data_IF_721104420109
#
_entry.id   IF_721104420109
#
_cell.length_a   1.000
_cell.length_b   1.000
_cell.length_c   1.000
_cell.angle_alpha   90.00
_cell.angle_beta   90.00
_cell.angle_gamma   90.00
#
_symmetry.space_group_name_H-M   'P 1'
#
loop_
_entity.id
_entity.type
_entity.pdbx_description
1 polymer ?
#
# COMPACT_ATOMS: atom_id res chain seq x y z
N UNK A 1 -18.83 -5.89 2.43
CA UNK A 1 -18.44 -6.31 3.53
C UNK A 1 -17.53 -7.63 2.92
N UNK A 2 -16.64 -8.19 3.32
CA UNK A 2 -15.58 -9.34 3.19
C UNK A 2 -16.56 -11.12 3.58
N UNK A 3 -16.02 -11.86 2.47
CA UNK A 3 -16.74 -13.26 3.00
C UNK A 3 -15.44 -13.82 4.39
N UNK A 4 -14.73 -13.55 4.45
CA UNK A 4 -13.82 -13.63 6.09
C UNK A 4 -14.70 -13.11 6.96
N UNK A 5 -15.16 -12.04 6.89
CA UNK A 5 -16.09 -11.53 7.88
C UNK A 5 -15.34 -10.82 8.78
N UNK A 6 -13.94 -10.55 8.48
CA UNK A 6 -13.13 -9.59 8.73
C UNK A 6 -13.31 -7.76 9.15
N UNK A 7 -14.20 -7.64 7.66
CA UNK A 7 -14.60 -6.47 7.68
C UNK A 7 -16.27 -6.51 7.39
N UNK A 8 -16.75 -6.03 7.96
CA UNK A 8 -18.52 -5.91 8.14
C UNK A 8 -18.18 -5.36 7.24
N UNK A 9 -19.79 -4.57 7.10
CA UNK A 9 -20.39 -3.39 6.18
C UNK A 9 -19.99 -2.19 6.43
N UNK A 10 -19.30 -1.60 5.20
CA UNK A 10 -18.67 -0.46 5.34
C UNK A 10 -19.66 0.83 4.71
N UNK A 11 -19.63 2.13 5.40
CA UNK A 11 -20.44 3.41 4.95
C UNK A 11 -19.46 3.87 3.70
N UNK A 12 -20.17 4.29 2.46
CA UNK A 12 -19.48 4.39 1.54
C UNK A 12 -20.52 5.56 0.70
N UNK A 13 -19.92 6.92 -0.01
CA UNK A 13 -20.49 7.50 -0.81
C UNK A 13 -20.24 8.34 -1.41
N UNK A 14 -20.53 8.56 -2.74
CA UNK A 14 -20.10 9.43 -3.87
C UNK A 14 -19.25 10.49 -3.47
N UNK A 15 -19.98 11.46 -2.74
CA UNK A 15 -19.01 12.27 -2.52
C UNK A 15 -17.58 12.10 -1.81
N UNK A 16 -17.35 11.21 -0.95
CA UNK A 16 -16.52 10.27 -0.40
C UNK A 16 -15.08 10.24 -0.92
N UNK A 17 -15.43 10.48 -2.80
CA UNK A 17 -14.73 10.12 -3.28
C UNK A 17 -14.20 10.89 -4.12
N UNK A 18 -14.25 12.53 -3.76
CA UNK A 18 -14.12 14.12 -4.49
C UNK A 18 -13.91 14.48 -2.92
N UNK A 19 -14.13 14.18 -1.69
CA UNK A 19 -13.84 14.91 -0.50
C UNK A 19 -13.63 13.91 0.72
N UNK A 20 -13.28 14.07 1.53
CA UNK A 20 -12.62 13.80 2.65
C UNK A 20 -13.73 13.69 4.05
N UNK A 21 -14.38 12.48 4.14
CA UNK A 21 -15.70 12.53 4.80
C UNK A 21 -15.05 11.86 6.22
N UNK A 22 -15.01 12.01 7.24
CA UNK A 22 -14.61 11.20 8.60
C UNK A 22 -15.59 9.93 8.65
N UNK A 23 -15.24 8.96 8.77
CA UNK A 23 -15.98 7.34 9.18
C UNK A 23 -16.67 6.89 8.17
N UNK A 24 -16.62 7.50 6.51
CA UNK A 24 -16.47 6.66 5.47
C UNK A 24 -15.95 6.73 4.95
N UNK A 25 -15.71 5.56 4.11
CA UNK A 25 -14.78 4.98 3.48
C UNK A 25 -14.83 5.38 1.33
N UNK A 26 -13.99 4.80 0.91
CA UNK A 26 -14.21 5.05 -0.57
C UNK A 26 -13.35 3.93 -1.33
N UNK A 27 -13.46 3.34 -2.80
CA UNK A 27 -13.12 2.18 -3.31
C UNK A 27 -11.51 2.58 -3.39
N UNK A 28 -11.34 3.99 -3.20
CA UNK A 28 -9.36 3.62 -3.33
C UNK A 28 -9.02 4.15 -2.39
N UNK A 29 -9.36 4.33 -1.31
CA UNK A 29 -9.00 4.17 0.11
C UNK A 29 -8.86 2.49 0.66
N UNK A 30 -10.02 1.72 -0.28
CA UNK A 30 -9.89 0.66 0.42
C UNK A 30 -9.01 -0.02 -0.64
N UNK A 31 -8.28 0.40 -2.08
CA UNK A 31 -7.34 -0.09 -2.82
C UNK A 31 -6.30 0.31 -2.22
N UNK A 32 -5.91 1.68 -1.09
CA UNK A 32 -5.04 1.98 -0.35
C UNK A 32 -4.27 1.06 0.52
N UNK A 33 -5.76 0.35 1.28
CA UNK A 33 -5.31 -0.87 2.22
C UNK A 33 -4.49 -1.92 1.93
N UNK A 34 -5.01 -2.36 0.58
CA UNK A 34 -4.99 -3.71 0.05
C UNK A 34 -3.84 -3.76 -0.14
N UNK A 35 -3.36 -2.55 -1.02
CA UNK A 35 -1.95 -1.90 -1.41
C UNK A 35 -0.89 -2.14 -0.76
N UNK A 36 -0.64 -1.43 0.62
CA UNK A 36 -0.56 -0.89 1.72
C UNK A 36 -0.62 -2.99 2.68
N UNK A 37 -1.25 -3.54 2.85
CA UNK A 37 -1.10 -4.78 3.26
C UNK A 37 -0.56 -5.75 2.61
N UNK A 38 -0.80 -5.83 1.38
CA UNK A 38 0.49 -6.41 0.23
C UNK A 38 1.33 -6.68 0.10
N UNK A 39 2.10 -5.34 -0.03
CA UNK A 39 3.36 -4.79 0.44
C UNK A 39 3.99 -4.87 1.89
N UNK A 40 3.15 -5.07 2.84
CA UNK A 40 3.89 -5.17 3.96
C UNK A 40 3.83 -6.95 4.49
N UNK A 41 3.32 -7.53 3.70
CA UNK A 41 3.53 -9.13 3.74
C UNK A 41 4.25 -10.08 2.80
N UNK A 42 4.36 -8.81 1.63
CA UNK A 42 5.26 -9.29 0.99
C UNK A 42 7.21 -8.83 1.17
N UNK A 43 7.19 -7.82 1.99
CA UNK A 43 8.29 -7.41 2.86
C UNK A 43 8.76 -7.84 3.82
N UNK A 44 7.99 -8.41 4.32
CA UNK A 44 8.09 -9.43 5.72
C UNK A 44 8.54 -10.43 5.68
N UNK A 45 8.40 -10.99 3.97
CA UNK A 45 8.50 -12.77 3.93
C UNK A 45 10.01 -12.13 3.17
N UNK A 46 10.05 -11.40 2.67
CA UNK A 46 11.51 -11.12 1.84
C UNK A 46 12.43 -10.85 3.32
N UNK A 47 12.32 -10.04 4.26
CA UNK A 47 13.23 -9.87 5.13
C UNK A 47 13.56 -11.73 5.93
N UNK A 48 12.39 -12.00 6.52
CA UNK A 48 12.59 -13.35 6.79
C UNK A 48 13.73 -14.68 6.14
N UNK A 49 13.11 -14.36 4.49
CA UNK A 49 14.27 -15.19 3.98
C UNK A 49 15.71 -14.75 3.59
N UNK A 50 15.46 -13.26 4.07
CA UNK A 50 16.65 -13.06 4.42
C UNK A 50 18.08 -12.82 5.51
N UNK A 51 16.93 -13.75 6.60
CA UNK A 51 17.24 -13.81 7.81
C UNK A 51 17.74 -12.89 8.48
N UNK A 52 16.76 -11.68 8.40
CA UNK A 52 16.96 -10.73 9.08
C UNK A 52 15.71 -10.02 8.97
N UNK A 53 14.42 -11.03 10.20
CA UNK A 53 13.37 -10.73 10.43
C UNK A 53 12.84 -9.54 11.12
N UNK A 54 11.88 -8.18 10.43
CA UNK A 54 11.66 -7.50 11.20
C UNK A 54 11.11 -7.47 12.30
N UNK A 55 11.17 -6.91 13.51
CA UNK A 55 10.52 -6.33 14.55
C UNK A 55 9.05 -5.68 14.47
N UNK A 56 9.29 -4.39 13.36
CA UNK A 56 8.01 -3.67 13.10
C UNK A 56 8.52 -3.33 11.85
N UNK A 57 7.07 -3.52 11.63
CA UNK A 57 6.62 -2.48 9.99
C UNK A 57 5.10 -1.79 10.04
N UNK A 58 5.94 -0.80 10.14
CA UNK A 58 4.43 0.10 9.87
C UNK A 58 4.15 1.07 7.99
N UNK A 59 3.17 0.03 7.56
CA UNK A 59 2.84 0.74 5.85
C UNK A 59 1.87 1.60 5.97
N UNK A 60 1.40 2.39 5.00
CA UNK A 60 0.57 3.19 4.89
C UNK A 60 0.76 3.20 3.28
N UNK A 61 -0.26 3.88 2.80
CA UNK A 61 -0.33 3.89 1.19
C UNK A 61 -1.04 5.29 0.96
N UNK A 62 -1.20 6.05 0.00
CA UNK A 62 -1.96 6.75 -0.48
C UNK A 62 -2.86 6.84 -1.89
N UNK A 63 -3.54 6.41 -2.63
CA UNK A 63 -4.35 6.27 -3.62
C UNK A 63 -5.32 8.18 -4.46
N UNK A 64 -3.97 8.21 -5.38
CA UNK A 64 -4.67 9.44 -6.00
C UNK A 64 -6.15 9.23 -6.98
N UNK A 65 -7.14 9.73 -6.63
CA UNK A 65 -7.92 9.44 -7.43
C UNK A 65 -8.63 11.09 -8.62
N UNK A 66 -8.13 11.22 -9.53
CA UNK A 66 -7.91 12.66 -10.06
C UNK A 66 -8.90 12.74 -11.49
N UNK A 67 -8.92 13.43 -12.10
CA UNK A 67 -9.21 14.06 -13.18
C UNK A 67 -8.47 14.50 -13.97
N UNK A 68 -8.90 12.96 -15.29
CA UNK A 68 -7.37 13.25 -16.30
C UNK A 68 -8.09 13.44 -17.77
N UNK A 69 -7.27 13.89 -18.99
CA UNK A 69 -8.72 14.34 -19.99
C UNK A 69 -9.34 12.96 -20.37
N UNK A 70 -9.15 11.88 -20.44
CA UNK A 70 -10.05 10.83 -20.45
C UNK A 70 -10.99 10.66 -19.48
N UNK A 71 -11.36 11.35 -18.15
CA UNK A 71 -12.34 11.05 -17.24
C UNK A 71 -11.24 10.93 -15.81
N UNK A 72 -12.17 10.36 -15.22
CA UNK A 72 -11.66 10.39 -13.38
C UNK A 72 -10.58 9.02 -13.41
N UNK A 73 -10.07 9.10 -13.03
CA UNK A 73 -9.04 7.20 -13.07
C UNK A 73 -8.24 7.35 -11.28
N UNK A 74 -7.82 6.15 -11.23
CA UNK A 74 -6.68 6.19 -10.06
C UNK A 74 -5.52 6.40 -10.64
N UNK A 75 -5.04 7.29 -10.39
CA UNK A 75 -3.44 7.55 -10.99
C UNK A 75 -2.39 7.07 -10.44
N UNK A 76 -1.82 7.17 -9.08
CA UNK A 76 -1.21 7.04 -8.43
C UNK A 76 -1.41 5.93 -7.17
N UNK A 77 -0.49 5.35 -6.57
CA UNK A 77 -0.45 4.48 -5.45
C UNK A 77 1.04 4.89 -4.44
N UNK A 78 1.23 5.72 -3.75
CA UNK A 78 2.54 5.83 -2.79
C UNK A 78 2.45 5.06 -1.42
N UNK A 79 3.54 4.40 -1.48
CA UNK A 79 3.39 3.30 -0.40
C UNK A 79 4.36 4.31 0.16
N UNK A 80 4.10 4.12 1.75
CA UNK A 80 5.50 5.05 3.02
C UNK A 80 5.38 3.68 3.66
N UNK A 81 6.90 3.68 4.14
CA UNK A 81 7.48 2.54 4.76
C UNK A 81 8.28 3.17 6.22
N UNK A 82 7.75 2.96 7.53
CA UNK A 82 8.68 2.81 8.67
C UNK A 82 9.14 1.38 9.04
N UNK A 83 10.09 1.28 8.97
CA UNK A 83 10.41 -0.56 9.71
C UNK A 83 11.71 -0.14 10.52
N UNK A 84 11.57 -1.29 11.56
CA UNK A 84 12.97 -1.51 12.90
C UNK A 84 13.19 -3.29 12.27
N UNK A 85 14.45 -2.86 11.90
CA UNK A 85 15.21 -4.38 11.19
C UNK A 85 16.68 -4.34 11.93
N UNK A 86 16.85 -4.37 13.16
CA UNK A 86 17.91 -4.23 14.12
C UNK A 86 19.26 -5.48 12.77
N UNK A 87 19.13 -6.35 12.38
CA UNK A 87 20.34 -6.80 11.82
C UNK A 87 20.51 -6.47 10.39
N UNK A 88 20.35 -5.45 9.85
CA UNK A 88 20.12 -4.94 8.46
C UNK A 88 20.34 -3.19 8.12
N UNK A 89 21.40 -3.12 7.28
CA UNK A 89 21.55 -1.75 7.33
C UNK A 89 20.30 -1.02 6.70
N UNK A 90 20.26 0.44 6.14
CA UNK A 90 19.42 0.49 5.61
C UNK A 90 19.49 0.71 4.03
N UNK A 91 20.78 1.13 3.19
CA UNK A 91 20.70 0.23 1.87
C UNK A 91 20.18 -1.02 1.69
N UNK A 92 20.68 -2.08 1.80
CA UNK A 92 20.13 -2.86 2.28
C UNK A 92 18.69 -3.54 2.49
N UNK A 93 17.99 -3.12 3.25
CA UNK A 93 17.12 -2.65 3.48
C UNK A 93 16.05 -1.92 2.80
N UNK A 94 16.57 -0.65 2.10
CA UNK A 94 15.99 -0.24 1.00
C UNK A 94 15.52 -0.76 -0.15
N UNK A 95 16.79 -1.62 -0.47
CA UNK A 95 17.02 -2.43 -1.96
C UNK A 95 15.80 -3.81 -1.34
N UNK A 96 15.53 -4.11 -0.15
CA UNK A 96 14.48 -5.70 0.07
C UNK A 96 13.27 -5.32 -0.21
N UNK A 97 12.66 -3.73 0.26
CA UNK A 97 11.67 -2.70 -0.03
C UNK A 97 11.36 -2.43 -1.48
N UNK A 98 12.07 -2.45 -2.05
CA UNK A 98 11.81 -2.05 -3.57
C UNK A 98 12.12 -3.08 -4.71
N UNK A 99 12.72 -4.30 -3.77
CA UNK A 99 12.30 -5.48 -5.05
C UNK A 99 10.79 -6.04 -3.90
N UNK A 100 10.81 -5.75 -2.81
CA UNK A 100 9.30 -5.98 -2.43
C UNK A 100 7.83 -5.49 -3.34
N UNK A 101 8.14 -4.06 -3.20
CA UNK A 101 6.99 -3.50 -3.87
C UNK A 101 6.80 -3.76 -5.29
N UNK A 102 8.19 -4.34 -5.93
CA UNK A 102 8.05 -4.65 -7.55
C UNK A 102 7.28 -5.97 -7.62
N UNK A 103 7.31 -6.81 -6.49
CA UNK A 103 7.00 -8.31 -6.14
C UNK A 103 5.80 -8.43 -5.96
N UNK A 104 4.70 -7.49 -5.31
CA UNK A 104 3.46 -7.29 -4.54
C UNK A 104 2.85 -7.81 -5.60
N UNK A 105 1.71 -8.69 -5.20
CA UNK A 105 0.84 -8.81 -6.52
C UNK A 105 -0.34 -8.13 -6.20
N UNK A 106 -0.70 -7.06 -5.39
CA UNK A 106 -1.51 -5.87 -5.59
C UNK A 106 -0.59 -4.87 -6.82
N UNK A 107 0.49 -4.89 -6.69
CA UNK A 107 1.60 -4.09 -7.67
C UNK A 107 1.58 -4.47 -8.83
N UNK A 108 2.03 -5.65 -8.95
CA UNK A 108 1.32 -6.26 -10.33
C UNK A 108 0.26 -5.68 -11.06
N UNK A 109 -0.99 -6.13 -10.10
CA UNK A 109 -2.91 -5.83 -10.52
C UNK A 109 -2.67 -4.86 -11.04
N UNK A 110 -2.04 -3.59 -10.58
CA UNK A 110 -2.50 -2.06 -11.07
C UNK A 110 -1.42 -1.45 -11.76
N UNK A 111 0.32 -2.12 -12.08
CA UNK A 111 1.19 -2.13 -13.05
C UNK A 111 0.39 -1.42 -13.89
N UNK A 112 1.32 -0.56 -14.47
CA UNK A 112 1.14 0.03 -16.29
C UNK A 112 -0.10 0.73 -16.20
N UNK A 113 -0.94 0.76 -15.18
CA UNK A 113 -2.09 2.10 -15.38
C UNK A 113 -1.83 2.82 -13.72
N UNK A 114 -1.47 2.40 -12.48
CA UNK A 114 -0.88 3.48 -12.19
C UNK A 114 0.38 3.27 -11.37
N UNK A 115 1.11 4.57 -11.77
CA UNK A 115 2.22 5.01 -10.92
C UNK A 115 2.60 4.59 -8.93
N UNK A 116 3.50 3.70 -9.23
CA UNK A 116 3.66 3.29 -8.19
C UNK A 116 4.95 3.85 -7.17
N UNK A 117 4.82 4.31 -6.14
CA UNK A 117 6.41 5.01 -5.63
C UNK A 117 5.91 4.27 -3.91
N UNK A 118 7.47 4.46 -3.42
CA UNK A 118 7.79 4.15 -1.87
C UNK A 118 8.78 5.11 -1.28
N UNK A 119 8.34 5.60 -0.26
CA UNK A 119 8.76 6.37 0.83
C UNK A 119 9.05 5.56 2.18
N UNK A 120 10.55 5.85 2.52
CA UNK A 120 10.87 4.99 2.98
C UNK A 120 11.49 5.77 4.45
N UNK A 121 10.60 6.23 5.51
CA UNK A 121 10.95 6.84 6.17
C UNK A 121 11.66 6.70 7.98
N UNK A 122 12.67 7.19 8.98
CA UNK A 122 13.13 6.55 9.87
C UNK A 122 12.51 6.92 11.16
#
# INVERSE_FOLDING_TARGET
>A
KVESGSIGALPISWPRRSEAHEGVTSPEELLAAAHAACFAMALSGALARNNTPAERLDVSATVAFEKVEAGWRVTTSKLTLKGVVPSLDAARFAEIADGAKSGCPISSAISGNVAISLEITT
#
